data_IF_658834013621
#
_entry.id   IF_658834013621
#
_cell.length_a   1.000
_cell.length_b   1.000
_cell.length_c   1.000
_cell.angle_alpha   90.00
_cell.angle_beta   90.00
_cell.angle_gamma   90.00
#
_symmetry.space_group_name_H-M   'P 1'
#
loop_
_entity.id
_entity.type
_entity.pdbx_description
1 polymer ?
#
# COMPACT_ATOMS: atom_id res chain seq x y z
N UNK A 1 6.03 23.99 -16.90
CA UNK A 1 5.12 24.88 -17.60
C UNK A 1 3.87 24.62 -16.76
N UNK A 2 3.02 25.55 -16.19
CA UNK A 2 1.90 25.28 -15.47
C UNK A 2 0.87 24.46 -16.56
N UNK A 3 0.22 23.44 -16.27
CA UNK A 3 -0.95 22.41 -17.10
C UNK A 3 -1.99 22.47 -15.53
N UNK A 4 -3.63 23.34 -16.45
CA UNK A 4 -4.40 23.44 -16.16
C UNK A 4 -5.33 22.11 -15.72
N UNK A 5 -4.70 20.72 -15.68
CA UNK A 5 -5.39 19.96 -15.74
C UNK A 5 -5.39 18.72 -15.22
N UNK A 6 -5.49 17.65 -14.98
CA UNK A 6 -4.93 16.20 -14.47
C UNK A 6 -3.11 15.98 -14.46
N UNK A 7 -3.04 16.26 -16.07
CA UNK A 7 -1.70 16.33 -16.39
C UNK A 7 -1.05 17.37 -15.47
N UNK A 8 -0.84 18.12 -14.82
CA UNK A 8 -0.15 18.96 -13.71
C UNK A 8 -0.58 18.24 -12.20
N UNK A 9 -0.80 17.59 -12.07
CA UNK A 9 -1.21 17.24 -10.50
C UNK A 9 0.42 15.63 -10.49
N UNK A 10 0.49 15.96 -8.78
CA UNK A 10 1.76 15.59 -8.20
C UNK A 10 1.51 15.09 -6.90
N UNK A 11 2.23 13.99 -6.54
CA UNK A 11 2.16 13.25 -5.59
C UNK A 11 3.61 12.88 -4.97
N UNK A 12 4.01 13.72 -3.66
CA UNK A 12 4.78 12.97 -2.96
C UNK A 12 4.98 13.31 -1.52
N UNK A 13 5.75 12.58 -1.33
CA UNK A 13 6.22 11.61 0.03
C UNK A 13 7.01 11.50 1.14
N UNK A 14 6.83 11.75 2.36
CA UNK A 14 7.66 11.56 3.31
C UNK A 14 7.68 10.67 4.21
N UNK A 15 8.58 10.31 5.23
CA UNK A 15 8.26 9.56 6.81
C UNK A 15 8.49 10.43 7.80
N UNK A 16 7.42 10.71 8.18
CA UNK A 16 7.29 11.87 9.60
C UNK A 16 8.20 11.08 10.25
N UNK A 17 8.63 11.92 11.27
CA UNK A 17 9.98 11.44 12.83
C UNK A 17 8.61 11.38 13.72
N UNK A 18 7.30 11.88 13.91
CA UNK A 18 6.66 11.78 14.73
C UNK A 18 4.87 12.11 13.84
N UNK A 19 4.28 11.21 14.74
CA UNK A 19 2.81 10.91 14.20
C UNK A 19 2.13 12.37 13.87
N UNK A 20 2.20 13.47 12.66
CA UNK A 20 1.19 14.25 12.46
C UNK A 20 1.87 15.47 12.42
N UNK A 21 3.29 15.14 12.68
CA UNK A 21 4.55 16.07 12.33
C UNK A 21 5.00 16.41 10.84
N UNK A 22 4.46 17.40 10.33
CA UNK A 22 4.85 17.99 8.74
C UNK A 22 6.50 17.49 8.78
N UNK A 23 6.85 16.72 7.90
CA UNK A 23 8.38 16.61 6.61
C UNK A 23 8.10 16.55 5.47
N UNK A 24 9.05 18.10 4.79
CA UNK A 24 8.57 18.45 3.48
C UNK A 24 8.90 17.01 2.77
N UNK A 25 7.86 16.48 1.84
CA UNK A 25 8.24 15.55 0.54
C UNK A 25 9.31 15.54 0.20
N UNK A 26 9.95 14.56 0.27
CA UNK A 26 11.70 14.29 -0.54
C UNK A 26 11.13 13.45 -1.69
N UNK A 27 10.23 12.90 -1.40
CA UNK A 27 10.29 11.52 -2.75
C UNK A 27 8.67 11.82 -3.13
N UNK A 28 8.88 11.78 -4.86
CA UNK A 28 7.57 11.70 -6.03
C UNK A 28 7.17 10.35 -6.62
N UNK A 29 5.93 10.09 -6.60
CA UNK A 29 5.21 8.75 -7.07
C UNK A 29 4.77 8.86 -8.48
N UNK A 30 4.91 8.62 -9.12
CA UNK A 30 3.87 8.21 -10.41
C UNK A 30 2.53 7.59 -9.77
N UNK A 31 1.13 8.04 -10.20
CA UNK A 31 -0.47 7.56 -10.07
C UNK A 31 -0.77 7.93 -11.27
N UNK A 32 -1.49 6.87 -11.08
CA UNK A 32 -2.82 6.56 -12.13
C UNK A 32 -4.00 6.91 -11.71
N UNK A 33 -4.16 7.03 -9.88
CA UNK A 33 -5.69 7.42 -9.54
C UNK A 33 -5.30 7.82 -8.32
N UNK A 34 -5.47 9.12 -7.43
CA UNK A 34 -5.93 9.42 -6.36
C UNK A 34 -7.25 10.14 -5.66
N UNK A 35 -7.66 9.80 -4.33
CA UNK A 35 -8.61 9.51 -3.95
C UNK A 35 -8.53 10.47 -2.49
N UNK A 36 -7.62 11.01 -2.15
CA UNK A 36 -7.44 10.96 -1.02
C UNK A 36 -8.72 12.84 -0.41
N UNK A 37 -9.23 12.46 0.44
CA UNK A 37 -10.23 14.18 0.63
C UNK A 37 -10.18 13.99 2.31
N UNK A 38 -10.01 15.48 2.11
CA UNK A 38 -10.43 16.23 3.68
C UNK A 38 -11.93 15.92 4.10
N UNK A 39 -12.45 15.16 4.92
CA UNK A 39 -13.54 15.14 5.73
C UNK A 39 -13.82 15.94 6.78
N UNK A 40 -14.91 16.56 6.88
CA UNK A 40 -15.03 17.76 8.07
C UNK A 40 -16.87 17.50 8.29
N UNK A 41 -16.94 16.53 9.77
CA UNK A 41 -18.12 16.99 10.97
C UNK A 41 -18.72 17.98 11.15
N UNK A 42 -19.95 18.76 10.56
CA UNK A 42 -20.23 20.28 11.32
C UNK A 42 -21.79 19.60 12.05
N UNK A 43 -21.49 20.15 13.20
CA UNK A 43 -22.62 20.53 13.80
C UNK A 43 -23.20 21.60 13.94
N UNK A 44 -24.68 21.75 13.96
CA UNK A 44 -25.64 23.07 13.61
C UNK A 44 -26.52 23.30 14.84
N UNK A 45 -26.02 24.34 15.31
CA UNK A 45 -27.05 24.51 16.76
C UNK A 45 -28.33 24.89 16.61
N UNK A 46 -29.36 24.31 16.79
CA UNK A 46 -30.69 23.97 16.65
C UNK A 46 -31.47 25.08 17.62
N UNK A 47 -30.67 26.20 18.06
CA UNK A 47 -30.91 27.36 18.96
C UNK A 47 -32.38 28.49 18.43
N UNK A 48 -33.76 28.13 18.38
CA UNK A 48 -34.34 29.03 17.82
C UNK A 48 -34.62 29.99 18.33
N UNK A 49 -35.13 31.26 17.71
CA UNK A 49 -34.57 32.57 17.68
C UNK A 49 -35.87 33.24 16.80
N UNK A 50 -36.54 33.92 17.31
CA UNK A 50 -37.88 34.46 16.41
C UNK A 50 -37.39 35.47 15.22
N UNK A 51 -38.03 35.33 14.31
CA UNK A 51 -38.00 36.63 12.80
C UNK A 51 -36.55 35.83 11.83
N UNK A 52 -36.19 34.70 12.03
CA UNK A 52 -35.45 33.42 11.19
C UNK A 52 -36.42 32.58 10.83
N UNK A 53 -36.00 32.32 9.43
CA UNK A 53 -36.60 30.77 9.05
C UNK A 53 -36.01 29.70 8.46
N UNK A 54 -34.29 30.84 8.88
CA UNK A 54 -33.20 29.10 8.42
C UNK A 54 -32.20 29.19 9.61
N UNK A 55 -31.66 28.37 10.38
CA UNK A 55 -30.32 28.34 11.00
C UNK A 55 -29.18 29.33 10.42
N UNK A 56 -28.93 30.27 11.67
CA UNK A 56 -27.65 30.79 11.32
C UNK A 56 -25.99 30.12 11.09
N UNK A 57 -25.59 30.63 10.01
CA UNK A 57 -24.45 29.90 9.57
C UNK A 57 -23.21 30.32 10.70
N UNK A 58 -23.33 31.17 11.20
CA UNK A 58 -22.20 31.56 12.41
C UNK A 58 -21.96 30.55 13.30
N UNK A 59 -23.26 29.72 13.38
CA UNK A 59 -23.75 28.57 14.47
C UNK A 59 -23.28 27.14 14.06
N UNK A 60 -22.54 27.09 12.76
CA UNK A 60 -22.16 25.98 12.08
C UNK A 60 -20.56 25.73 12.43
N UNK A 61 -20.28 24.61 13.25
CA UNK A 61 -19.20 24.46 14.54
C UNK A 61 -18.56 23.39 13.54
N UNK A 62 -17.31 22.96 13.11
CA UNK A 62 -16.27 21.80 12.43
C UNK A 62 -16.26 21.60 14.05
N UNK A 63 -16.75 19.77 14.16
CA UNK A 63 -16.32 19.33 14.99
C UNK A 63 -15.28 18.18 15.09
N UNK A 64 -15.17 17.41 14.02
CA UNK A 64 -13.66 17.26 13.52
C UNK A 64 -13.48 17.12 12.26
N UNK A 65 -12.15 16.80 12.22
CA UNK A 65 -11.53 17.03 10.83
C UNK A 65 -10.66 15.73 10.87
N UNK A 66 -10.79 14.73 9.61
CA UNK A 66 -10.29 13.91 9.19
C UNK A 66 -9.84 13.81 7.54
N UNK A 67 -8.83 13.02 6.94
CA UNK A 67 -8.94 12.81 5.77
C UNK A 67 -8.95 11.47 5.56
N UNK A 68 -8.85 10.89 4.34
CA UNK A 68 -8.71 9.03 3.69
C UNK A 68 -9.26 9.23 2.60
N UNK A 69 -8.26 8.33 1.89
CA UNK A 69 -8.62 7.87 0.72
C UNK A 69 -7.67 6.78 0.56
N UNK A 70 -7.77 6.27 -0.96
CA UNK A 70 -7.04 5.42 -1.72
C UNK A 70 -5.87 6.18 -2.75
N UNK A 71 -4.66 5.17 -2.78
CA UNK A 71 -3.60 5.62 -4.04
C UNK A 71 -3.66 4.68 -4.71
N UNK A 72 -3.94 4.91 -6.11
CA UNK A 72 -3.45 3.44 -6.86
C UNK A 72 -2.32 3.77 -8.02
N UNK A 73 -1.10 2.80 -7.73
CA UNK A 73 0.10 3.16 -8.05
C UNK A 73 1.17 1.76 -8.92
N UNK A 74 1.02 1.96 -9.62
CA UNK A 74 2.33 0.99 -10.60
C UNK A 74 3.61 0.57 -9.41
N UNK A 75 3.76 -0.50 -8.66
CA UNK A 75 4.69 -1.34 -8.24
C UNK A 75 6.14 -0.72 -8.94
N UNK A 76 7.26 -0.17 -8.85
CA UNK A 76 8.36 0.57 -9.44
C UNK A 76 9.74 0.00 -8.68
N UNK A 77 10.76 0.34 -9.26
CA UNK A 77 11.74 -0.47 -9.16
C UNK A 77 12.44 0.43 -8.08
N UNK A 78 12.01 1.70 -7.72
CA UNK A 78 12.78 2.81 -7.07
C UNK A 78 11.82 3.22 -6.55
N UNK A 79 12.00 3.77 -4.73
CA UNK A 79 10.68 4.89 -4.12
C UNK A 79 10.05 3.76 -3.45
N UNK A 80 9.41 2.85 -3.51
CA UNK A 80 8.46 2.28 -2.61
C UNK A 80 8.68 1.73 -0.90
N UNK A 81 10.16 2.36 -1.03
CA UNK A 81 10.02 1.63 0.45
C UNK A 81 9.55 2.62 1.28
N UNK A 82 8.85 4.08 1.58
CA UNK A 82 8.51 5.04 2.53
C UNK A 82 6.85 3.76 2.83
N UNK A 83 6.15 3.50 1.38
CA UNK A 83 4.97 2.90 1.42
C UNK A 83 4.75 1.15 2.35
N UNK A 84 6.26 0.62 1.39
CA UNK A 84 6.63 -0.67 2.33
C UNK A 84 6.45 -0.25 3.95
N UNK A 85 7.47 0.13 4.07
CA UNK A 85 7.89 0.38 5.18
C UNK A 85 6.42 0.70 6.22
N UNK A 86 5.24 1.61 5.99
CA UNK A 86 4.19 2.41 6.39
C UNK A 86 3.38 0.90 6.92
N UNK A 87 3.06 0.17 5.62
CA UNK A 87 2.57 -1.25 5.56
C UNK A 87 2.86 -2.11 6.41
N UNK A 88 4.05 -2.75 6.34
CA UNK A 88 5.01 -3.59 6.88
C UNK A 88 5.30 -3.31 8.34
N UNK A 89 5.29 -2.21 9.22
CA UNK A 89 5.90 -1.33 10.12
C UNK A 89 7.09 -1.49 10.80
N UNK A 90 8.06 -2.21 10.42
CA UNK A 90 9.46 -2.46 10.90
C UNK A 90 10.04 -1.22 9.72
N UNK A 91 11.10 -0.73 10.50
CA UNK A 91 11.82 0.39 10.66
C UNK A 91 13.20 -0.40 9.78
N UNK A 92 13.21 0.43 8.18
CA UNK A 92 13.95 -0.52 7.52
C UNK A 92 15.04 0.64 7.41
N UNK A 93 16.59 -0.03 7.06
CA UNK A 93 17.58 0.78 6.38
C UNK A 93 18.16 0.15 4.99
N UNK A 94 18.44 0.12 4.44
CA UNK A 94 18.59 -0.63 2.68
C UNK A 94 19.88 -1.26 3.14
N UNK A 95 20.16 -2.34 3.10
CA UNK A 95 21.69 -2.52 3.45
C UNK A 95 22.07 -3.16 1.98
N UNK A 96 23.42 -2.34 1.88
CA UNK A 96 24.18 -2.21 0.86
C UNK A 96 24.69 -3.75 0.39
N UNK A 97 24.81 -4.33 -0.95
CA UNK A 97 25.05 -5.77 -0.94
C UNK A 97 26.00 -5.59 -1.63
N UNK A 98 27.17 -6.51 -0.99
CA UNK A 98 28.60 -6.81 -1.52
C UNK A 98 29.35 -5.36 -1.96
N UNK A 99 29.25 -4.40 -1.44
CA UNK A 99 29.84 -3.20 -2.13
C UNK A 99 29.47 -2.66 -3.27
N UNK A 100 28.34 -2.94 -3.70
CA UNK A 100 27.72 -2.48 -5.01
C UNK A 100 27.00 -1.53 -5.17
N UNK A 101 26.29 -1.33 -5.96
CA UNK A 101 25.24 0.12 -6.01
C UNK A 101 23.66 -1.06 -5.65
N UNK A 102 23.58 -2.45 -5.33
CA UNK A 102 22.16 -2.82 -5.28
C UNK A 102 22.15 -2.36 -3.48
N UNK A 103 20.77 -2.42 -3.17
CA UNK A 103 20.59 -2.17 -1.81
C UNK A 103 19.49 -3.11 -1.42
N UNK A 104 19.59 -3.97 -0.67
CA UNK A 104 18.44 -4.76 -0.23
C UNK A 104 17.70 -3.97 1.00
N UNK A 105 16.11 -3.73 0.97
CA UNK A 105 15.30 -3.45 2.19
C UNK A 105 14.16 -4.86 2.26
N UNK A 106 14.28 -5.31 3.34
CA UNK A 106 13.98 -6.14 4.63
C UNK A 106 12.24 -5.75 5.22
N UNK A 107 11.47 -5.98 4.56
CA UNK A 107 10.11 -5.25 5.24
C UNK A 107 9.45 -6.18 6.03
N UNK A 108 9.54 -6.81 7.28
CA UNK A 108 9.08 -7.84 8.03
C UNK A 108 8.13 -7.33 8.62
N UNK A 109 6.67 -8.55 9.12
CA UNK A 109 5.71 -7.64 9.41
C UNK A 109 5.71 -7.36 11.04
N UNK A 110 5.73 -6.14 11.37
CA UNK A 110 5.84 -5.59 12.62
C UNK A 110 4.48 -4.62 13.15
N UNK A 111 4.29 -4.34 14.20
CA UNK A 111 3.50 -3.16 14.53
C UNK A 111 4.13 -1.67 14.42
N UNK A 112 2.92 -0.65 13.92
CA UNK A 112 2.65 0.15 12.72
C UNK A 112 3.16 1.17 13.87
N UNK A 113 3.29 1.08 15.23
CA UNK A 113 3.20 2.32 16.29
C UNK A 113 4.28 3.05 15.55
N UNK A 114 3.91 4.85 15.84
CA UNK A 114 4.69 5.30 15.57
C UNK A 114 5.06 6.04 13.95
N UNK A 115 4.39 4.79 13.19
CA UNK A 115 4.95 5.00 11.60
C UNK A 115 4.21 5.81 10.82
N UNK A 116 4.29 6.55 10.04
CA UNK A 116 3.40 7.56 10.05
C UNK A 116 4.22 8.77 8.45
N UNK A 117 3.22 8.78 7.30
CA UNK A 117 3.68 9.65 6.29
C UNK A 117 3.04 10.92 6.09
N UNK A 118 4.15 12.10 5.80
CA UNK A 118 3.31 12.99 5.15
C UNK A 118 3.38 13.20 3.74
N UNK A 119 1.78 13.33 3.09
CA UNK A 119 1.29 12.96 1.40
C UNK A 119 1.53 14.26 0.92
N UNK A 120 1.73 15.03 0.24
CA UNK A 120 1.27 15.85 -0.21
C UNK A 120 1.37 16.43 -1.85
N UNK A 121 -0.01 16.34 -1.75
CA UNK A 121 -1.20 16.54 -3.35
C UNK A 121 -1.10 17.95 -4.52
N UNK A 122 -0.67 17.78 -5.03
CA UNK A 122 -0.38 18.93 -6.10
C UNK A 122 -2.09 19.32 -6.97
N UNK A 123 -2.71 19.76 -6.73
CA UNK A 123 -4.29 20.20 -7.64
C UNK A 123 -4.23 21.01 -8.26
N UNK A 124 -3.97 20.89 -9.50
CA UNK A 124 -3.86 22.30 -10.68
C UNK A 124 -5.42 22.80 -10.65
N UNK A 125 -5.67 23.89 -10.68
CA UNK A 125 -6.92 24.71 -11.06
C UNK A 125 -6.58 24.87 -12.53
N UNK A 126 -8.26 25.45 -13.18
CA UNK A 126 -8.13 25.91 -14.43
C UNK A 126 -7.13 27.10 -14.99
N UNK A 127 -6.90 27.90 -14.16
CA UNK A 127 -6.28 29.04 -14.21
C UNK A 127 -4.79 28.26 -14.60
N UNK A 128 -4.23 27.31 -14.02
CA UNK A 128 -2.54 26.92 -14.29
C UNK A 128 -1.97 26.90 -12.88
N UNK A 129 -2.22 27.39 -12.00
CA UNK A 129 -2.09 27.21 -10.02
C UNK A 129 -2.07 26.20 -9.60
N UNK A 130 -1.15 25.60 -9.81
CA UNK A 130 -1.23 24.08 -8.69
C UNK A 130 -1.38 24.39 -6.79
N UNK A 131 -2.63 24.42 -6.47
CA UNK A 131 -3.00 23.98 -5.25
C UNK A 131 -2.29 22.91 -4.23
N UNK A 132 -1.83 23.67 -2.88
CA UNK A 132 -1.01 22.17 -2.15
C UNK A 132 -2.51 21.63 -1.61
N UNK A 133 -2.28 20.36 -1.22
CA UNK A 133 -2.93 19.75 -0.18
C UNK A 133 -2.18 18.54 0.55
N UNK A 134 -1.75 18.90 1.90
CA UNK A 134 -0.75 18.59 3.15
C UNK A 134 -1.63 17.80 3.91
N UNK A 135 -1.36 16.40 3.54
CA UNK A 135 -1.91 15.15 4.26
C UNK A 135 -0.57 15.12 5.41
N UNK A 136 -1.30 15.33 6.83
CA UNK A 136 0.00 14.49 7.98
C UNK A 136 -0.53 13.27 8.99
N UNK A 137 0.10 12.83 9.02
CA UNK A 137 -0.04 11.66 9.93
C UNK A 137 -0.81 10.61 9.24
N UNK A 138 -0.59 10.34 8.10
CA UNK A 138 -0.72 9.12 6.98
C UNK A 138 -0.31 7.79 7.54
N UNK A 139 -1.28 6.70 7.67
CA UNK A 139 -1.11 5.22 8.08
C UNK A 139 -2.19 4.74 7.05
N UNK A 140 -0.99 3.59 6.58
CA UNK A 140 -1.97 2.90 5.74
C UNK A 140 -2.47 1.70 6.46
N UNK A 141 -4.32 1.53 5.92
CA UNK A 141 -4.61 0.69 6.52
C UNK A 141 -4.97 -0.74 5.61
N UNK A 142 -4.66 -0.78 4.56
CA UNK A 142 -4.24 -1.79 3.65
C UNK A 142 -3.69 -1.83 2.46
N UNK A 143 -2.68 -2.47 2.08
CA UNK A 143 -1.90 -2.82 0.68
C UNK A 143 -2.35 -3.88 -0.26
N UNK A 144 -2.86 -3.51 -1.41
CA UNK A 144 -3.28 -4.85 -2.65
C UNK A 144 -2.32 -4.78 -3.80
N UNK A 145 -1.65 -6.06 -3.94
CA UNK A 145 -1.05 -6.02 -4.77
C UNK A 145 -1.12 -7.01 -5.68
N UNK A 146 -1.35 -6.62 -6.92
CA UNK A 146 -2.07 -7.86 -8.11
C UNK A 146 -0.95 -7.51 -9.30
N UNK A 147 -0.94 -8.82 -10.13
CA UNK A 147 -0.55 -8.82 -11.38
C UNK A 147 -1.24 -10.06 -11.81
N UNK A 148 -1.76 -9.73 -13.36
CA UNK A 148 -2.22 -9.88 -13.94
C UNK A 148 -1.61 -10.65 -15.33
N UNK A 149 -1.71 -11.95 -16.70
CA UNK A 149 -1.15 -11.92 -17.84
C UNK A 149 -1.49 -10.72 -18.78
N UNK A 150 -0.12 -9.89 -18.94
CA UNK A 150 0.33 -8.76 -19.72
C UNK A 150 -0.17 -7.62 -19.20
N UNK A 151 -0.16 -7.32 -17.64
CA UNK A 151 -0.45 -6.34 -17.18
C UNK A 151 1.43 -5.88 -16.09
N UNK A 152 1.53 -4.68 -15.95
CA UNK A 152 1.98 -4.28 -14.50
C UNK A 152 1.32 -4.93 -13.32
N UNK A 153 2.77 -5.09 -12.32
CA UNK A 153 2.24 -4.78 -10.83
C UNK A 153 2.45 -3.65 -10.67
N UNK A 154 0.60 -3.97 -9.97
CA UNK A 154 -0.01 -3.00 -9.03
C UNK A 154 0.04 -2.77 -7.88
N UNK A 155 -0.28 -1.58 -7.27
CA UNK A 155 -0.22 -1.91 -5.59
C UNK A 155 -2.17 -0.37 -5.57
N UNK A 156 -2.52 -0.72 -4.53
CA UNK A 156 -3.57 0.05 -4.04
C UNK A 156 -3.38 -0.01 -2.28
N UNK A 157 -3.23 1.35 -1.87
CA UNK A 157 -2.74 1.65 -0.64
C UNK A 157 -3.86 2.55 -0.17
N UNK A 158 -4.81 1.79 1.00
CA UNK A 158 -5.71 2.50 1.65
C UNK A 158 -5.46 3.48 2.82
N UNK A 159 -5.49 4.61 2.63
CA UNK A 159 -4.95 5.88 3.94
C UNK A 159 -5.46 6.13 4.48
N UNK A 160 -5.54 6.58 6.11
CA UNK A 160 -6.22 7.53 6.66
C UNK A 160 -5.15 8.30 7.73
N UNK A 161 -5.67 9.91 7.10
CA UNK A 161 -4.82 11.01 8.07
C UNK A 161 -5.29 11.77 8.73
N UNK A 162 -4.72 11.93 9.64
CA UNK A 162 -4.69 13.10 10.85
C UNK A 162 -5.30 14.32 10.28
N UNK A 163 -4.86 15.04 9.28
CA UNK A 163 -5.48 16.28 9.01
C UNK A 163 -5.17 16.55 7.96
N UNK A 164 -5.58 17.50 7.31
CA UNK A 164 -5.13 18.07 5.71
C UNK A 164 -4.60 19.82 5.69
N UNK A 165 -3.55 20.05 5.49
CA UNK A 165 -2.60 21.40 5.73
C UNK A 165 -2.98 21.85 4.41
N UNK A 166 -3.81 23.25 4.27
CA UNK A 166 -3.58 23.84 2.72
C UNK A 166 -2.61 24.94 2.84
N UNK A 167 -1.79 25.24 4.15
CA UNK A 167 -0.72 26.61 4.17
C UNK A 167 0.84 25.96 4.03
N UNK A 168 0.95 25.18 3.64
CA UNK A 168 2.01 24.83 3.31
C UNK A 168 2.87 25.27 1.67
N UNK A 169 3.89 25.62 1.44
CA UNK A 169 4.20 25.32 0.27
C UNK A 169 4.42 24.21 -0.75
N UNK A 170 3.76 24.19 -1.58
CA UNK A 170 3.88 23.00 -2.85
C UNK A 170 5.42 22.64 -3.03
N UNK A 171 5.45 21.29 -2.81
CA UNK A 171 7.19 20.94 -2.55
C UNK A 171 7.32 20.67 -4.03
N UNK A 172 7.95 21.55 -4.49
CA UNK A 172 9.34 21.35 -6.03
C UNK A 172 9.25 19.50 -6.70
N UNK A 173 8.24 19.17 -7.47
CA UNK A 173 8.71 17.50 -7.93
C UNK A 173 10.18 17.31 -8.72
N UNK A 174 10.80 16.34 -7.89
CA UNK A 174 11.38 15.03 -8.82
C UNK A 174 11.60 14.14 -8.71
N UNK A 175 11.37 13.51 -9.88
CA UNK A 175 11.39 11.66 -10.18
C UNK A 175 12.59 11.25 -11.17
N UNK A 176 12.80 10.02 -10.03
CA UNK A 176 13.86 9.26 -10.19
C UNK A 176 13.41 8.17 -11.76
N UNK A 177 14.48 8.11 -12.13
CA UNK A 177 14.38 7.26 -13.42
C UNK A 177 13.57 5.76 -12.59
N UNK A 178 12.28 5.03 -12.95
CA UNK A 178 11.58 4.08 -12.88
C UNK A 178 11.10 3.48 -13.41
N UNK A 179 11.22 1.99 -13.49
CA UNK A 179 10.63 1.28 -14.27
C UNK A 179 9.68 0.42 -13.85
N UNK A 180 7.97 -0.42 -14.01
CA UNK A 180 7.38 -1.21 -13.11
C UNK A 180 7.51 -2.46 -13.44
N UNK A 181 7.52 -2.98 -12.36
CA UNK A 181 7.75 -4.51 -12.21
C UNK A 181 6.51 -5.21 -13.04
N UNK A 182 6.38 -6.39 -14.37
CA UNK A 182 5.26 -6.54 -14.91
C UNK A 182 5.45 -8.31 -15.07
N UNK A 183 4.56 -8.66 -15.92
CA UNK A 183 4.02 -10.16 -15.20
C UNK A 183 5.32 -10.96 -16.29
N UNK A 184 5.86 -10.51 -16.86
CA UNK A 184 7.05 -11.05 -17.83
C UNK A 184 8.53 -11.60 -16.50
N UNK A 185 8.52 -10.95 -15.50
CA UNK A 185 9.60 -10.94 -14.52
C UNK A 185 9.08 -12.08 -13.14
N UNK A 186 7.32 -12.21 -13.40
CA UNK A 186 6.46 -12.92 -11.84
C UNK A 186 7.27 -14.42 -11.86
N UNK A 187 7.15 -14.72 -10.73
CA UNK A 187 7.13 -16.59 -10.35
C UNK A 187 6.59 -16.53 -8.87
N UNK A 188 5.98 -17.52 -9.47
CA UNK A 188 5.11 -17.75 -7.73
C UNK A 188 6.23 -19.48 -7.23
N UNK A 189 5.80 -19.85 -6.17
CA UNK A 189 6.70 -20.48 -5.31
C UNK A 189 5.80 -21.29 -4.38
N UNK A 190 5.92 -22.67 -4.23
CA UNK A 190 5.12 -22.87 -2.98
C UNK A 190 5.77 -24.30 -2.93
N UNK A 191 5.98 -24.19 -1.43
CA UNK A 191 6.92 -25.83 -0.58
C UNK A 191 7.16 -25.40 0.57
N UNK A 192 7.99 -26.43 1.12
CA UNK A 192 8.47 -25.85 2.55
C UNK A 192 9.28 -24.55 2.52
N UNK A 193 9.52 -23.68 3.73
CA UNK A 193 9.67 -22.74 3.97
C UNK A 193 11.50 -22.58 3.62
N UNK A 194 12.09 -21.72 2.85
CA UNK A 194 13.17 -21.28 2.24
C UNK A 194 13.45 -22.56 0.93
N UNK A 195 12.78 -23.54 0.52
CA UNK A 195 12.68 -24.42 -0.49
C UNK A 195 11.85 -24.58 -1.48
N UNK A 196 11.87 -23.48 -1.75
CA UNK A 196 10.27 -23.57 -2.46
C UNK A 196 10.54 -23.53 -3.82
N UNK A 197 9.28 -24.11 -4.15
CA UNK A 197 9.69 -24.87 -6.41
C UNK A 197 8.80 -23.69 -6.75
N UNK A 198 9.11 -23.46 -7.95
CA UNK A 198 8.79 -22.87 -9.24
C UNK A 198 7.32 -23.74 -9.53
N UNK A 199 5.52 -22.43 -9.63
CA UNK A 199 4.46 -23.33 -10.16
C UNK A 199 4.54 -22.76 -11.75
N UNK A 200 4.14 -23.30 -12.20
CA UNK A 200 3.73 -23.21 -13.41
C UNK A 200 2.04 -22.81 -13.67
N UNK A 201 1.76 -22.18 -15.00
CA UNK A 201 0.39 -22.23 -15.32
C UNK A 201 -0.34 -20.76 -14.69
N UNK A 202 0.70 -20.01 -13.53
CA UNK A 202 -0.10 -19.20 -13.17
C UNK A 202 -0.24 -17.89 -14.04
N UNK A 203 -1.21 -17.44 -13.95
CA UNK A 203 -2.28 -16.28 -15.05
C UNK A 203 -2.37 -14.73 -14.01
N UNK A 204 -2.65 -15.29 -12.86
CA UNK A 204 -2.73 -14.00 -12.15
C UNK A 204 -2.88 -14.19 -10.51
N UNK A 205 -1.92 -13.04 -10.03
CA UNK A 205 -1.94 -13.04 -8.56
C UNK A 205 -2.58 -12.03 -7.63
N UNK A 206 -3.51 -11.91 -6.74
CA UNK A 206 -3.14 -10.85 -5.79
C UNK A 206 -2.92 -11.29 -4.16
N UNK A 207 -2.27 -10.19 -3.48
CA UNK A 207 -1.94 -9.94 -1.89
C UNK A 207 -2.65 -9.25 -1.65
N UNK A 208 -3.50 -9.04 -0.74
CA UNK A 208 -4.36 -7.76 0.07
C UNK A 208 -3.33 -8.19 1.76
N UNK A 209 -2.98 -7.32 2.19
CA UNK A 209 -2.37 -7.16 3.46
C UNK A 209 -3.21 -6.02 4.31
N UNK A 210 -4.14 -6.47 5.04
CA UNK A 210 -5.24 -5.82 5.61
C UNK A 210 -4.16 -5.17 7.26
N UNK A 211 -4.86 -4.27 7.50
CA UNK A 211 -4.29 -4.09 9.00
C UNK A 211 -5.77 -3.19 9.75
N UNK A 212 -6.32 -4.00 10.20
CA UNK A 212 -7.47 -3.44 10.96
C UNK A 212 -6.54 -2.41 12.12
N UNK A 213 -6.89 -1.05 12.64
CA UNK A 213 -6.74 0.09 13.21
C UNK A 213 -7.82 0.58 13.77
N UNK A 214 -7.99 1.51 15.29
CA UNK A 214 -9.08 2.27 15.90
C UNK A 214 -8.65 3.30 15.05
N UNK A 215 -9.24 3.72 14.23
CA UNK A 215 -9.11 4.82 13.04
C UNK A 215 -10.04 6.42 13.81
N UNK A 216 -11.09 6.10 14.78
CA UNK A 216 -12.03 7.01 15.39
C UNK A 216 -11.49 7.30 16.47
N UNK A 217 -10.12 7.82 16.88
CA UNK A 217 -9.59 8.13 17.86
C UNK A 217 -9.63 9.83 18.05
N UNK A 218 -11.11 10.26 18.75
CA UNK A 218 -10.71 11.60 19.03
C UNK A 218 -11.33 11.72 20.50
N UNK A 219 -10.70 12.41 21.08
CA UNK A 219 -10.41 12.74 22.83
C UNK A 219 -11.14 14.53 22.71
N UNK A 220 -11.66 14.62 23.90
CA UNK A 220 -11.57 16.25 24.32
C UNK A 220 -10.46 16.88 24.40
N UNK A 221 -10.55 17.80 24.20
CA UNK A 221 -9.32 18.98 24.12
C UNK A 221 -8.25 18.68 23.44
N UNK A 222 -8.50 18.22 22.01
CA UNK A 222 -7.48 18.04 21.07
C UNK A 222 -7.68 18.40 19.49
N UNK A 223 -8.96 19.23 19.96
CA UNK A 223 -8.88 20.59 18.71
C UNK A 223 -10.31 19.56 17.51
N UNK A 224 -10.66 18.75 17.95
CA UNK A 224 -11.22 17.82 17.00
C UNK A 224 -10.43 17.12 16.01
N UNK A 225 -9.33 16.90 16.43
CA UNK A 225 -7.99 16.10 15.90
C UNK A 225 -7.96 14.57 16.46
N UNK A 226 -7.63 13.57 15.38
CA UNK A 226 -7.32 12.29 15.69
C UNK A 226 -6.20 11.78 16.20
N UNK A 227 -6.51 11.26 17.70
CA UNK A 227 -5.16 10.53 17.62
C UNK A 227 -4.40 9.51 17.04
N UNK A 228 -3.19 8.87 17.21
CA UNK A 228 -2.64 7.78 16.04
C UNK A 228 -3.34 7.06 16.02
N UNK A 229 -3.75 6.07 14.92
CA UNK A 229 -4.77 4.51 15.16
C UNK A 229 -3.44 3.87 15.73
N UNK A 230 -4.42 2.89 16.44
CA UNK A 230 -3.70 1.81 16.93
C UNK A 230 -4.17 0.36 16.40
N UNK A 231 -3.71 -0.52 15.99
CA UNK A 231 -3.90 -1.94 15.99
C UNK A 231 -4.91 -2.23 17.05
N UNK A 232 -6.26 -2.50 16.33
CA UNK A 232 -7.19 -3.28 17.39
C UNK A 232 -7.41 -4.63 17.09
N UNK A 233 -7.34 -5.02 16.06
CA UNK A 233 -7.41 -6.88 15.41
C UNK A 233 -5.87 -7.45 15.15
N UNK A 234 -6.22 -8.55 14.88
CA UNK A 234 -4.68 -9.48 14.39
C UNK A 234 -4.44 -9.04 12.32
N UNK A 235 -3.74 -8.85 11.97
CA UNK A 235 -3.19 -8.15 10.38
C UNK A 235 -3.91 -10.09 9.65
N UNK A 236 -4.59 -9.06 8.63
CA UNK A 236 -5.38 -10.51 7.64
C UNK A 236 -4.56 -9.95 6.36
N UNK A 237 -3.72 -10.97 6.08
CA UNK A 237 -3.61 -11.32 4.82
C UNK A 237 -4.19 -12.47 4.09
N UNK A 238 -4.56 -11.81 2.76
CA UNK A 238 -5.49 -12.78 1.89
C UNK A 238 -4.59 -12.81 0.73
N UNK A 239 -5.04 -13.71 -0.47
CA UNK A 239 -4.88 -13.39 -2.12
C UNK A 239 -5.37 -14.42 -2.57
N UNK A 240 -5.04 -14.48 -3.95
CA UNK A 240 -5.86 -15.15 -4.66
C UNK A 240 -4.88 -15.64 -5.97
N UNK A 241 -4.90 -17.02 -6.44
CA UNK A 241 -4.02 -17.35 -7.25
C UNK A 241 -4.83 -17.94 -8.55
N UNK A 242 -5.32 -17.23 -10.07
CA UNK A 242 -5.74 -18.08 -11.05
C UNK A 242 -4.54 -18.68 -11.86
N UNK A 243 -4.74 -19.93 -11.95
CA UNK A 243 -3.78 -20.75 -12.64
C UNK A 243 -4.58 -21.60 -14.08
N UNK A 244 -3.91 -21.96 -14.56
CA UNK A 244 -4.30 -23.03 -15.53
C UNK A 244 -4.29 -24.68 -14.47
N UNK A 245 -4.97 -25.43 -14.73
CA UNK A 245 -4.97 -26.52 -13.70
C UNK A 245 -4.06 -27.44 -14.25
N UNK A 246 -2.37 -27.65 -14.28
CA UNK A 246 -1.31 -27.94 -14.77
C UNK A 246 -1.21 -28.82 -13.58
N UNK A 247 -0.81 -28.99 -12.06
CA UNK A 247 -0.63 -29.71 -11.30
C UNK A 247 -2.34 -29.90 -10.35
N UNK A 248 -1.92 -30.95 -9.37
CA UNK A 248 -3.47 -31.19 -8.03
C UNK A 248 -2.15 -30.98 -6.90
N UNK A 249 -1.10 -30.45 -6.66
CA UNK A 249 -0.43 -30.02 -5.49
C UNK A 249 -1.38 -28.75 -4.50
N UNK A 250 -1.78 -28.15 -5.61
CA UNK A 250 -1.96 -26.74 -4.75
C UNK A 250 -3.69 -27.04 -4.13
N UNK A 251 -4.49 -28.26 -5.29
CA UNK A 251 -6.13 -28.78 -4.79
C UNK A 251 -5.61 -30.17 -3.56
N UNK A 252 -4.86 -30.42 -3.97
CA UNK A 252 -4.26 -31.53 -2.63
C UNK A 252 -4.03 -30.78 -1.41
N UNK A 253 -3.43 -29.42 -1.02
CA UNK A 253 -3.38 -28.56 -0.04
C UNK A 253 -4.23 -28.01 0.39
N UNK A 254 -5.71 -27.81 -0.16
CA UNK A 254 -6.65 -27.67 0.06
C UNK A 254 -7.59 -28.42 0.73
N UNK A 255 -7.65 -29.84 0.02
CA UNK A 255 -8.43 -31.12 0.54
C UNK A 255 -7.75 -31.25 1.85
N UNK A 256 -6.84 -31.45 1.96
CA UNK A 256 -5.50 -31.67 3.51
C UNK A 256 -5.95 -31.25 4.67
N UNK A 257 -6.47 -29.44 4.22
CA UNK A 257 -6.35 -28.25 4.91
C UNK A 257 -4.51 -28.30 5.54
N UNK A 258 -3.76 -28.41 4.81
CA UNK A 258 -2.27 -28.38 4.87
C UNK A 258 -1.71 -27.14 4.46
N UNK A 259 -0.55 -26.57 5.39
CA UNK A 259 -0.13 -25.29 5.14
C UNK A 259 0.74 -25.39 4.16
N UNK A 260 1.55 -24.38 3.05
CA UNK A 260 2.78 -24.29 2.31
C UNK A 260 3.10 -22.86 2.62
N UNK A 261 4.27 -22.82 2.36
CA UNK A 261 5.15 -21.19 2.08
C UNK A 261 4.93 -20.85 0.77
N UNK A 262 4.01 -19.62 0.29
CA UNK A 262 4.08 -19.01 -0.61
C UNK A 262 5.55 -17.66 -1.28
N UNK A 263 6.43 -18.05 -1.87
CA UNK A 263 7.09 -17.11 -2.40
C UNK A 263 6.31 -16.33 -3.54
N UNK A 264 5.61 -15.08 -3.95
CA UNK A 264 5.43 -14.25 -4.71
C UNK A 264 6.73 -13.14 -5.58
N UNK A 265 7.48 -13.30 -6.35
CA UNK A 265 8.54 -12.67 -6.87
C UNK A 265 8.34 -12.56 -8.46
N UNK A 266 9.36 -10.78 -8.27
CA UNK A 266 9.33 -10.26 -9.67
C UNK A 266 11.24 -9.87 -9.98
N UNK A 267 11.74 -10.58 -10.75
CA UNK A 267 13.10 -10.35 -11.10
C UNK A 267 13.73 -9.51 -12.39
N UNK A 268 13.88 -8.46 -12.25
CA UNK A 268 14.07 -7.56 -13.27
C UNK A 268 15.10 -7.33 -13.78
N UNK A 269 15.85 -6.86 -14.09
CA UNK A 269 17.25 -6.19 -14.87
C UNK A 269 18.41 -6.35 -13.69
N UNK A 270 19.71 -6.71 -13.76
CA UNK A 270 20.67 -6.98 -13.13
C UNK A 270 21.27 -5.27 -12.76
N UNK A 271 21.16 -5.54 -11.48
CA UNK A 271 21.72 -3.66 -10.78
C UNK A 271 23.65 -3.99 -10.82
N UNK A 272 24.09 -5.27 -10.20
CA UNK A 272 25.18 -5.51 -10.36
C UNK A 272 25.53 -7.15 -10.10
N UNK A 273 26.71 -7.72 -10.36
CA UNK A 273 26.67 -9.33 -10.57
C UNK A 273 25.74 -10.03 -10.21
N UNK A 274 25.70 -10.69 -8.77
CA UNK A 274 24.06 -11.51 -8.73
C UNK A 274 22.88 -10.93 -8.64
N UNK A 275 22.73 -9.77 -8.29
CA UNK A 275 21.69 -8.62 -7.66
C UNK A 275 20.85 -7.94 -8.35
N UNK A 276 20.14 -8.42 -8.84
CA UNK A 276 19.16 -7.95 -9.56
C UNK A 276 17.60 -7.36 -9.09
N UNK A 277 17.14 -5.99 -9.83
CA UNK A 277 16.30 -5.18 -9.18
C UNK A 277 14.55 -6.73 -8.96
N UNK A 278 14.64 -6.73 -7.35
CA UNK A 278 13.74 -7.65 -7.31
C UNK A 278 12.31 -6.71 -6.49
N UNK A 279 11.37 -7.26 -6.40
CA UNK A 279 10.11 -7.48 -5.47
C UNK A 279 9.84 -8.73 -5.29
N UNK A 280 9.72 -8.84 -3.87
CA UNK A 280 9.14 -10.34 -3.47
C UNK A 280 8.68 -10.38 -2.47
N UNK A 281 7.42 -10.81 -1.87
CA UNK A 281 6.61 -11.52 -0.90
C UNK A 281 6.89 -12.43 -0.81
N UNK A 282 7.20 -12.74 0.72
CA UNK A 282 7.02 -14.08 1.14
C UNK A 282 6.13 -14.33 2.63
N UNK A 283 5.31 -15.34 2.28
CA UNK A 283 4.62 -15.99 3.21
C UNK A 283 4.77 -17.37 3.77
N UNK A 284 5.46 -17.66 4.91
CA UNK A 284 6.14 -18.62 5.45
C UNK A 284 4.57 -19.55 5.42
N UNK A 285 3.57 -19.56 6.00
CA UNK A 285 2.21 -20.10 5.91
C UNK A 285 1.12 -19.99 5.08
N UNK A 286 0.95 -20.52 4.32
CA UNK A 286 -0.59 -19.99 3.40
C UNK A 286 -1.02 -21.15 3.86
N UNK A 287 -2.96 -21.36 3.53
CA UNK A 287 -3.32 -22.11 3.67
C UNK A 287 -4.63 -21.64 2.65
N UNK A 288 -5.41 -22.67 1.69
CA UNK A 288 -6.02 -22.44 0.85
C UNK A 288 -7.64 -22.77 1.24
N UNK A 289 -8.18 -21.91 1.09
CA UNK A 289 -9.31 -21.42 1.72
C UNK A 289 -10.67 -21.88 0.68
N UNK A 290 -10.41 -21.70 -0.66
CA UNK A 290 -11.40 -21.99 -1.84
C UNK A 290 -10.35 -22.29 -3.00
N UNK A 291 -10.80 -23.70 -3.74
CA UNK A 291 -9.79 -24.01 -4.63
C UNK A 291 -10.50 -25.52 -5.65
N UNK A 292 -12.29 -25.47 -5.81
CA UNK A 292 -12.88 -26.30 -6.58
C UNK A 292 -12.65 -25.87 -8.29
N UNK A 293 -11.79 -27.02 -8.58
CA UNK A 293 -11.18 -26.71 -10.38
C UNK A 293 -13.55 -27.60 -10.79
N UNK A 294 -13.65 -26.28 -11.32
CA UNK A 294 -14.54 -26.50 -12.12
C UNK A 294 -14.87 -27.10 -13.29
N UNK A 295 -15.23 -27.48 -14.68
CA UNK A 295 -14.94 -28.04 -16.14
C UNK A 295 -16.37 -26.78 -16.48
N UNK A 296 -15.86 -25.76 -16.95
CA UNK A 296 -16.91 -25.13 -17.61
C UNK A 296 -17.04 -24.88 -19.53
N UNK A 297 -16.94 -25.65 -19.47
CA UNK A 297 -17.00 -26.09 -21.41
C UNK A 297 -15.43 -26.92 -21.35
N UNK A 298 -15.69 -26.62 -22.84
CA UNK A 298 -14.80 -27.44 -23.55
C UNK A 298 -13.19 -26.37 -23.94
N UNK A 299 -12.66 -25.05 -22.71
CA UNK A 299 -11.49 -24.84 -22.41
C UNK A 299 -11.05 -25.43 -21.45
N UNK A 300 -9.47 -24.88 -21.52
CA UNK A 300 -8.54 -25.35 -20.13
C UNK A 300 -8.94 -24.77 -18.91
N UNK A 301 -9.35 -25.66 -17.39
CA UNK A 301 -9.88 -25.49 -16.74
C UNK A 301 -9.00 -24.67 -15.68
N UNK A 302 -9.30 -23.28 -15.46
CA UNK A 302 -8.64 -22.51 -14.72
C UNK A 302 -9.03 -22.20 -13.02
N UNK A 303 -8.80 -22.66 -12.54
CA UNK A 303 -9.51 -22.49 -10.61
C UNK A 303 -8.79 -21.18 -10.47
N UNK A 304 -9.36 -20.44 -9.67
CA UNK A 304 -9.07 -19.61 -8.66
C UNK A 304 -8.46 -19.88 -7.34
N UNK A 305 -7.34 -20.07 -7.00
CA UNK A 305 -7.10 -20.62 -5.52
C UNK A 305 -7.53 -19.47 -4.26
N UNK A 306 -8.24 -19.27 -3.57
CA UNK A 306 -8.20 -18.41 -2.38
C UNK A 306 -7.16 -19.12 -1.62
N UNK A 307 -6.95 -18.27 -0.81
CA UNK A 307 -5.59 -18.39 0.21
C UNK A 307 -5.48 -17.32 1.63
N UNK A 308 -5.65 -17.53 2.58
CA UNK A 308 -5.09 -16.71 4.22
C UNK A 308 -3.95 -17.40 4.27
N UNK A 309 -3.09 -16.62 4.54
CA UNK A 309 -1.57 -16.42 5.32
C UNK A 309 -1.44 -16.23 6.53
N UNK A 310 -0.85 -17.72 7.25
CA UNK A 310 -0.98 -17.56 8.85
C UNK A 310 0.61 -17.50 9.57
N UNK A 311 0.85 -17.58 10.76
CA UNK A 311 1.48 -17.75 11.31
C UNK A 311 2.12 -18.78 11.52
N UNK A 312 3.21 -19.30 11.06
CA UNK A 312 3.89 -20.74 11.38
C UNK A 312 4.49 -20.98 12.76
N UNK A 313 4.25 -19.93 13.95
CA UNK A 313 4.65 -19.89 15.14
C UNK A 313 6.22 -19.62 15.39
N UNK A 314 7.64 -19.12 13.89
CA UNK A 314 8.77 -18.47 13.86
C UNK A 314 9.20 -17.74 12.80
N UNK A 315 8.46 -18.07 12.03
CA UNK A 315 8.74 -17.01 10.25
C UNK A 315 7.85 -16.36 10.18
N UNK A 316 8.34 -14.90 10.44
CA UNK A 316 6.95 -13.59 10.00
C UNK A 316 7.12 -13.59 8.36
N UNK A 317 6.01 -12.82 8.14
CA UNK A 317 5.38 -12.78 6.68
C UNK A 317 6.53 -11.34 6.26
N UNK A 318 7.26 -11.36 5.12
CA UNK A 318 8.27 -9.76 4.73
C UNK A 318 7.80 -9.91 3.07
N UNK A 319 8.27 -8.60 2.88
CA UNK A 319 8.34 -7.63 1.33
C UNK A 319 9.97 -7.50 1.48
N UNK A 320 10.74 -8.42 0.28
CA UNK A 320 11.34 -7.99 -0.01
C UNK A 320 11.90 -7.13 -0.92
N UNK A 321 12.68 -6.00 -0.66
CA UNK A 321 12.59 -5.09 -2.08
C UNK A 321 14.11 -4.84 -2.52
N UNK A 322 15.05 -4.82 -3.45
CA UNK A 322 16.19 -4.73 -4.03
C UNK A 322 16.23 -4.08 -5.35
N UNK A 323 17.01 -2.63 -4.83
CA UNK A 323 16.74 -1.23 -6.14
C UNK A 323 17.96 -0.64 -5.92
N UNK A 324 18.47 -0.29 -6.30
CA UNK A 324 19.47 1.17 -6.54
C UNK A 324 19.64 2.65 -5.45
N UNK A 325 18.45 2.08 -4.32
CA UNK A 325 18.07 2.87 -3.57
C UNK A 325 18.63 3.04 -2.42
N UNK A 326 19.65 4.03 -2.06
CA UNK A 326 20.43 4.16 -0.49
C UNK A 326 19.44 4.73 0.21
N UNK A 327 18.66 5.17 0.21
CA UNK A 327 17.78 5.39 1.76
C UNK A 327 16.07 5.41 1.38
N UNK A 328 15.46 5.16 2.46
CA UNK A 328 13.80 4.99 2.09
C UNK A 328 13.65 6.70 1.40
#
# INVERSE_FOLDING_TARGET
>A
MAIGSGLGAQLGVSVESAYGTFVAPAKFVEFTKEGIVLKKTTAQSAGIAAGRLLALSARRVVTQREASGSIDMEVVNKGMGPWLQTLMGTSVTPVQQAVTTAYLQTHTLADTAGKSLTIQKGVPLTTGTVTDKTFIGCKITSGEFSCEVGQMLTASFEIDAKDCDEAQTLAAASYSNMSPFNFSQMAVKTGSFGTETARDGVRKVSVKIERPMAVDRFYAGQAGLKKEPISNDQVKITGTIEMDYVDTTLDDLHTSDAATSLVWEFVGPLIASTYFETFRITLPAVKFDEAPPTVDGFGVVKPTLQFTALFDGTNQPKIEYISTDSTL
#
